data_IF_597861644596
#
_entry.id   IF_597861644596
#
_cell.length_a   1.000
_cell.length_b   1.000
_cell.length_c   1.000
_cell.angle_alpha   90.00
_cell.angle_beta   90.00
_cell.angle_gamma   90.00
#
_symmetry.space_group_name_H-M   'P 1'
#
loop_
_entity.id
_entity.type
_entity.pdbx_description
1 polymer ?
#
# COMPACT_ATOMS: atom_id res chain seq x y z
N UNK A 1 12.86 23.98 23.60
CA UNK A 1 12.15 25.27 23.15
C UNK A 1 11.18 24.79 21.64
N UNK A 2 10.01 24.34 22.09
CA UNK A 2 9.50 24.16 21.14
C UNK A 2 9.02 25.76 20.13
N UNK A 3 9.41 25.08 18.57
CA UNK A 3 8.64 26.18 17.64
C UNK A 3 7.17 26.06 17.45
N UNK A 4 6.03 27.20 17.54
CA UNK A 4 4.70 27.08 17.57
C UNK A 4 4.48 26.65 16.08
N UNK A 5 3.66 25.28 16.14
CA UNK A 5 3.32 24.64 15.30
C UNK A 5 2.63 25.31 14.17
N UNK A 6 1.71 26.75 14.52
CA UNK A 6 1.62 27.69 13.63
C UNK A 6 2.33 28.30 12.50
N UNK A 7 3.71 28.83 13.24
CA UNK A 7 4.73 29.45 12.35
C UNK A 7 5.28 28.27 11.33
N UNK A 8 5.27 26.95 12.05
CA UNK A 8 6.00 25.61 11.28
C UNK A 8 5.09 25.59 9.86
N UNK A 9 3.80 25.60 9.70
CA UNK A 9 2.99 25.43 8.95
C UNK A 9 3.18 26.52 7.53
N UNK A 10 2.98 27.68 8.40
CA UNK A 10 3.70 28.79 7.50
C UNK A 10 5.05 28.58 6.68
N UNK A 11 5.84 28.07 7.45
CA UNK A 11 7.07 28.47 7.20
C UNK A 11 7.15 26.79 6.08
N UNK A 12 6.78 25.98 5.76
CA UNK A 12 6.81 24.98 5.40
C UNK A 12 5.98 25.14 4.20
N UNK A 13 5.22 25.79 3.92
CA UNK A 13 4.03 26.06 2.77
C UNK A 13 5.49 27.08 1.54
N UNK A 14 6.07 27.55 2.18
CA UNK A 14 7.08 28.44 1.21
C UNK A 14 8.14 27.30 0.66
N UNK A 15 8.47 26.41 1.44
CA UNK A 15 9.85 25.14 1.05
C UNK A 15 8.71 23.70 0.37
N UNK A 16 7.89 23.80 0.42
CA UNK A 16 7.10 22.78 -0.45
C UNK A 16 7.41 22.71 -2.18
N UNK A 17 7.39 22.07 -3.00
CA UNK A 17 8.06 21.86 -4.21
C UNK A 17 7.06 20.36 -4.79
N UNK A 18 6.61 20.25 -5.91
CA UNK A 18 6.33 19.63 -6.93
C UNK A 18 5.21 18.95 -6.24
N UNK A 19 5.06 17.45 -5.86
CA UNK A 19 3.85 16.89 -5.47
C UNK A 19 3.03 17.34 -3.79
N UNK A 20 4.12 18.39 -3.26
CA UNK A 20 3.72 18.67 -2.02
C UNK A 20 2.85 20.20 -2.03
N UNK A 21 3.31 20.86 -3.33
CA UNK A 21 2.42 22.24 -3.42
C UNK A 21 0.98 21.42 -3.90
N UNK A 22 1.05 20.74 -4.47
CA UNK A 22 -0.06 20.34 -5.63
C UNK A 22 -0.98 19.55 -3.77
N UNK A 23 -0.51 19.17 -3.12
CA UNK A 23 -1.41 18.60 -1.67
C UNK A 23 -1.96 19.76 -0.87
N UNK A 24 -0.77 20.98 -0.49
CA UNK A 24 -1.29 22.20 0.42
C UNK A 24 -2.06 22.69 -0.57
N UNK A 25 -2.81 23.29 -1.75
CA UNK A 25 -3.56 23.61 -2.72
C UNK A 25 -4.62 22.83 -2.29
N UNK A 26 -5.01 21.61 -2.21
CA UNK A 26 -6.14 20.81 -1.51
C UNK A 26 -6.86 20.84 -0.48
N UNK A 27 -6.09 21.57 0.37
CA UNK A 27 -6.38 21.88 1.84
C UNK A 27 -6.93 23.45 2.07
N UNK A 28 -7.94 23.35 2.76
CA UNK A 28 -8.60 24.49 3.01
C UNK A 28 -7.49 25.63 4.30
N UNK A 29 -8.05 26.70 3.99
CA UNK A 29 -7.01 27.76 4.91
C UNK A 29 -6.74 27.68 6.56
N UNK A 30 -7.63 27.02 6.92
CA UNK A 30 -7.36 26.56 7.92
C UNK A 30 -6.81 25.04 8.36
N UNK A 31 -6.97 24.14 7.57
CA UNK A 31 -6.10 22.80 7.61
C UNK A 31 -5.04 22.99 7.14
N UNK A 32 -4.43 23.98 6.52
CA UNK A 32 -2.90 24.35 5.97
C UNK A 32 -2.03 25.11 6.62
N UNK A 33 -2.89 25.77 7.58
CA UNK A 33 -2.22 26.15 9.03
C UNK A 33 -1.99 25.11 9.65
N UNK A 34 -2.68 24.32 10.23
CA UNK A 34 -2.44 23.40 11.07
C UNK A 34 -1.29 22.00 10.47
N UNK A 35 -0.28 22.50 11.37
CA UNK A 35 0.83 21.30 11.15
C UNK A 35 0.59 19.75 10.97
N UNK A 36 -0.23 19.31 11.94
CA UNK A 36 -0.50 17.95 12.17
C UNK A 36 -1.45 17.18 11.07
N UNK A 37 -2.42 18.66 10.52
CA UNK A 37 -3.34 17.88 9.30
C UNK A 37 -2.23 18.06 8.12
N UNK A 38 -1.43 19.14 7.79
CA UNK A 38 -0.91 19.19 6.62
C UNK A 38 0.21 18.48 6.35
N UNK A 39 0.80 17.41 7.35
CA UNK A 39 1.88 16.69 7.65
C UNK A 39 1.28 15.52 7.49
N UNK A 40 -0.03 15.08 8.53
CA UNK A 40 -0.70 13.99 7.54
C UNK A 40 -0.91 13.70 6.16
N UNK A 41 -1.55 14.65 5.53
CA UNK A 41 -1.70 14.99 4.05
C UNK A 41 -0.97 14.84 3.24
N UNK A 42 0.39 15.27 3.46
CA UNK A 42 1.90 15.28 3.01
C UNK A 42 1.89 13.74 3.33
N UNK A 43 2.15 13.00 4.07
CA UNK A 43 2.36 11.36 4.16
C UNK A 43 1.18 10.71 3.39
N UNK A 44 0.20 11.05 4.04
CA UNK A 44 -0.58 9.98 2.67
C UNK A 44 -0.60 10.66 1.18
N UNK A 45 -0.10 11.54 0.68
CA UNK A 45 -0.05 11.97 -0.31
C UNK A 45 1.55 10.86 -0.93
N UNK A 46 2.26 11.04 -0.46
CA UNK A 46 3.25 10.90 -0.69
C UNK A 46 3.34 9.01 -0.70
N UNK A 47 2.18 8.32 -0.11
CA UNK A 47 2.30 7.22 0.08
C UNK A 47 3.28 6.52 0.93
N UNK A 48 3.00 7.40 2.25
CA UNK A 48 4.33 6.83 3.16
C UNK A 48 3.58 6.08 4.38
N UNK A 49 2.85 5.03 3.99
CA UNK A 49 2.09 4.27 4.45
C UNK A 49 2.99 2.70 4.64
N UNK A 50 2.69 2.16 5.58
CA UNK A 50 3.78 1.13 5.70
C UNK A 50 2.97 -0.19 4.42
N UNK A 51 1.74 0.19 3.72
CA UNK A 51 0.89 -0.94 2.75
C UNK A 51 1.52 -0.49 1.69
N UNK A 52 1.59 0.46 1.27
CA UNK A 52 2.60 0.90 0.24
C UNK A 52 3.84 1.12 0.24
N UNK A 53 4.47 0.74 0.73
CA UNK A 53 6.33 0.26 0.72
C UNK A 53 5.88 -1.49 0.65
N UNK A 54 5.18 -1.88 1.56
CA UNK A 54 4.89 -3.32 1.28
C UNK A 54 4.34 -3.75 -0.12
N UNK A 55 3.65 -2.56 -0.72
CA UNK A 55 2.97 -3.42 -2.45
C UNK A 55 4.27 -2.95 -3.58
N UNK A 56 4.72 -2.09 -2.78
CA UNK A 56 6.30 -1.64 -3.82
C UNK A 56 7.30 -2.44 -3.46
N UNK A 57 7.46 -3.16 -2.90
CA UNK A 57 8.17 -4.11 -2.11
C UNK A 57 8.00 -5.42 -2.86
N UNK A 58 6.76 -6.10 -2.85
CA UNK A 58 6.39 -7.32 -3.81
C UNK A 58 5.99 -7.03 -5.11
N UNK A 59 5.71 -5.87 -5.90
CA UNK A 59 5.31 -5.54 -7.43
C UNK A 59 6.44 -5.08 -8.32
N UNK A 60 7.21 -4.56 -7.32
CA UNK A 60 8.43 -4.21 -8.31
C UNK A 60 9.30 -4.61 -8.82
N UNK A 61 9.44 -4.24 -10.16
CA UNK A 61 10.03 -5.16 -10.89
C UNK A 61 11.32 -4.28 -11.41
N UNK A 62 12.66 -5.03 -12.42
CA UNK A 62 13.49 -4.08 -12.78
C UNK A 62 13.31 -2.90 -13.85
N UNK A 63 13.88 -1.96 -13.73
CA UNK A 63 12.86 -0.67 -14.50
C UNK A 63 13.97 -0.52 -15.41
N UNK A 64 13.80 0.51 -16.53
CA UNK A 64 14.61 0.60 -17.82
C UNK A 64 15.82 0.52 -17.90
N UNK A 65 17.11 0.13 -17.80
CA UNK A 65 18.19 0.61 -17.37
C UNK A 65 18.79 0.49 -16.46
N UNK A 66 17.93 0.33 -15.06
CA UNK A 66 18.33 -0.07 -13.94
C UNK A 66 19.06 -1.60 -14.03
N UNK A 67 20.52 -1.97 -13.26
CA UNK A 67 20.93 -3.07 -12.74
C UNK A 67 20.32 -3.72 -11.18
N UNK A 68 20.62 -5.22 -11.47
CA UNK A 68 20.23 -6.06 -10.37
C UNK A 68 20.83 -5.99 -9.17
N UNK A 69 21.64 -5.26 -8.79
CA UNK A 69 22.75 -4.29 -7.89
C UNK A 69 21.41 -3.32 -7.50
N UNK A 70 21.46 -2.68 -8.18
CA UNK A 70 20.33 -1.12 -7.85
C UNK A 70 18.95 -1.84 -7.09
N UNK A 71 18.39 -2.67 -8.57
CA UNK A 71 17.13 -3.48 -8.33
C UNK A 71 16.95 -3.88 -6.15
N UNK A 72 18.04 -4.63 -5.50
CA UNK A 72 18.53 -5.29 -4.70
C UNK A 72 18.60 -4.17 -3.73
N UNK A 73 19.30 -3.33 -4.15
CA UNK A 73 19.12 -2.06 -2.97
C UNK A 73 18.19 -1.32 -2.48
N UNK A 74 17.29 -1.16 -3.84
CA UNK A 74 15.96 -0.59 -3.55
C UNK A 74 14.49 -1.58 -3.07
N UNK A 75 14.71 -2.67 -3.13
CA UNK A 75 14.30 -3.66 -2.37
C UNK A 75 14.15 -3.90 -1.44
N UNK A 76 15.71 -3.35 -0.65
CA UNK A 76 16.14 -3.69 0.45
C UNK A 76 15.28 -2.45 1.34
N UNK A 77 15.50 -1.66 0.58
CA UNK A 77 14.91 -0.10 1.23
C UNK A 77 13.56 0.10 1.09
N UNK A 78 12.72 -0.34 0.55
CA UNK A 78 11.42 -0.72 0.64
C UNK A 78 10.98 -1.79 1.53
N UNK A 79 11.42 -2.74 2.03
CA UNK A 79 11.01 -3.62 3.08
C UNK A 79 11.62 -3.39 4.39
N UNK A 80 12.73 -2.19 4.50
CA UNK A 80 13.34 -1.66 5.62
C UNK A 80 11.91 -0.84 6.25
N UNK A 81 11.61 0.28 5.16
CA UNK A 81 10.83 1.46 6.05
C UNK A 81 9.47 0.61 5.82
N UNK A 82 8.72 -0.53 4.94
CA UNK A 82 7.82 -1.29 5.85
C UNK A 82 7.74 -1.82 6.50
N UNK A 83 9.08 -2.54 7.60
CA UNK A 83 9.35 -2.72 9.16
C UNK A 83 8.98 -1.87 9.69
N UNK A 84 9.88 -0.41 9.04
CA UNK A 84 9.98 0.56 10.26
C UNK A 84 8.64 1.09 10.27
N UNK A 85 7.53 1.19 9.26
CA UNK A 85 6.39 1.81 9.32
C UNK A 85 5.25 0.97 10.03
N UNK A 86 5.12 -0.49 10.15
CA UNK A 86 4.88 -1.53 10.60
C UNK A 86 4.38 -1.24 12.13
N UNK A 87 5.04 -0.48 12.75
CA UNK A 87 4.89 -0.42 14.15
C UNK A 87 4.95 -2.08 15.19
N UNK A 88 5.66 -2.98 14.20
CA UNK A 88 6.01 -3.97 14.85
C UNK A 88 7.62 -3.69 15.63
N UNK A 89 7.80 -5.01 16.74
CA UNK A 89 8.83 -5.20 16.67
C UNK A 89 10.17 -5.90 16.04
N UNK A 90 11.42 -4.90 15.78
CA UNK A 90 12.45 -5.53 15.01
C UNK A 90 13.27 -6.99 15.53
N UNK A 91 12.63 -7.79 15.90
CA UNK A 91 12.57 -8.98 16.35
C UNK A 91 12.52 -9.97 15.11
N UNK A 92 13.22 -10.84 15.16
CA UNK A 92 12.38 -12.20 14.49
C UNK A 92 11.07 -12.78 14.60
N UNK A 93 10.84 -12.74 16.07
CA UNK A 93 9.39 -12.99 15.86
C UNK A 93 8.51 -11.76 15.18
N UNK A 94 8.72 -10.60 15.57
CA UNK A 94 7.93 -9.53 14.86
C UNK A 94 7.82 -9.72 13.76
N UNK A 95 9.18 -9.98 12.86
CA UNK A 95 9.06 -9.79 11.42
C UNK A 95 8.22 -11.46 10.73
N UNK A 96 8.53 -12.51 11.77
CA UNK A 96 7.65 -13.47 11.05
C UNK A 96 6.05 -13.52 11.14
N UNK A 97 5.54 -12.35 12.29
CA UNK A 97 4.14 -11.94 12.49
C UNK A 97 3.52 -10.97 11.52
N UNK A 98 4.62 -10.53 10.98
CA UNK A 98 4.30 -9.21 9.76
C UNK A 98 3.91 -10.08 8.65
N UNK A 99 5.14 -11.13 8.32
CA UNK A 99 5.17 -11.63 7.25
C UNK A 99 3.38 -12.65 7.22
N UNK A 100 3.47 -13.41 8.51
CA UNK A 100 2.29 -14.19 8.50
C UNK A 100 0.74 -13.40 7.99
N UNK A 101 0.62 -12.36 8.82
CA UNK A 101 -0.30 -10.96 8.77
C UNK A 101 -0.29 -10.80 7.25
N UNK A 102 0.94 -10.46 6.95
CA UNK A 102 0.38 -9.79 5.33
C UNK A 102 -0.15 -11.14 4.29
N UNK A 103 0.75 -12.32 4.41
CA UNK A 103 0.11 -13.89 3.38
C UNK A 103 -1.82 -13.71 4.24
N UNK A 104 -1.80 -13.64 5.28
CA UNK A 104 -3.50 -13.80 5.95
C UNK A 104 -4.06 -12.29 5.19
N UNK A 105 -3.85 -11.66 4.62
CA UNK A 105 -4.62 -10.82 3.97
C UNK A 105 -4.57 -10.70 2.63
N UNK A 106 -3.70 -11.22 2.01
CA UNK A 106 -3.76 -11.63 0.55
C UNK A 106 -4.71 -12.91 0.38
N UNK A 107 -4.70 -14.04 0.93
CA UNK A 107 -5.41 -15.26 1.22
C UNK A 107 -7.02 -14.38 1.14
N UNK A 108 -7.00 -13.94 2.29
CA UNK A 108 -8.70 -12.70 2.81
C UNK A 108 -9.55 -12.73 1.17
N UNK A 109 -10.95 -13.04 1.56
CA UNK A 109 -11.60 -11.83 0.60
C UNK A 109 -11.55 -10.43 0.23
N UNK A 110 -11.79 -9.62 -0.13
CA UNK A 110 -11.96 -8.04 0.08
C UNK A 110 -12.83 -7.39 1.52
N UNK A 111 -13.77 -7.98 1.61
CA UNK A 111 -14.63 -8.13 2.43
C UNK A 111 -14.05 -8.47 4.27
N UNK A 112 -13.62 -9.03 4.31
CA UNK A 112 -13.12 -9.80 5.51
C UNK A 112 -11.51 -9.12 5.93
N UNK A 113 -11.00 -8.83 4.74
CA UNK A 113 -9.54 -7.52 4.64
C UNK A 113 -9.92 -6.27 5.33
N UNK A 114 -11.06 -5.90 4.68
CA UNK A 114 -11.43 -4.43 5.16
C UNK A 114 -12.23 -4.63 6.38
N UNK A 115 -12.90 -5.62 6.84
CA UNK A 115 -13.02 -5.77 8.27
C UNK A 115 -12.21 -5.67 9.36
N UNK A 116 -10.76 -7.09 8.95
CA UNK A 116 -9.90 -6.62 9.75
C UNK A 116 -9.22 -5.39 9.53
N UNK A 117 -8.99 -5.10 8.60
CA UNK A 117 -8.15 -3.44 8.66
C UNK A 117 -8.71 -2.24 9.01
N UNK A 118 -9.95 -2.34 8.85
CA UNK A 118 -10.92 -1.63 9.92
C UNK A 118 -10.57 -1.23 11.56
N UNK A 119 -10.40 -2.45 12.38
CA UNK A 119 -10.27 -2.69 13.51
C UNK A 119 -8.83 -2.51 14.14
N UNK A 120 -8.12 -1.94 12.87
CA UNK A 120 -6.53 -2.13 13.63
C UNK A 120 -5.44 -2.92 14.52
N UNK A 121 -5.95 -3.96 14.07
CA UNK A 121 -5.60 -5.01 15.68
C UNK A 121 -4.32 -5.38 14.70
N UNK A 122 -2.93 -5.44 15.83
CA UNK A 122 -1.93 -5.11 15.70
C UNK A 122 -1.54 -6.68 15.75
N UNK A 123 -2.11 -7.92 16.56
CA UNK A 123 -1.37 -9.04 16.96
C UNK A 123 -1.95 -10.47 15.83
N UNK A 124 -1.75 -11.33 15.35
CA UNK A 124 -2.14 -12.38 14.59
C UNK A 124 -3.31 -13.11 14.91
N UNK A 125 -2.92 -13.51 16.63
CA UNK A 125 -3.93 -14.09 17.02
C UNK A 125 -5.63 -13.55 17.20
N UNK A 126 -5.35 -12.65 17.45
CA UNK A 126 -6.51 -11.54 17.36
C UNK A 126 -7.13 -11.21 16.09
N UNK A 127 -6.33 -10.80 15.24
CA UNK A 127 -6.81 -11.13 13.74
C UNK A 127 -7.28 -12.44 12.91
N UNK A 128 -6.89 -13.73 13.80
CA UNK A 128 -7.34 -14.65 13.33
C UNK A 128 -9.06 -15.15 14.34
N UNK A 129 -8.93 -14.82 15.15
CA UNK A 129 -10.20 -14.64 16.58
C UNK A 129 -11.23 -13.96 15.49
N UNK A 130 -10.67 -12.75 15.03
CA UNK A 130 -11.62 -12.03 14.63
C UNK A 130 -12.46 -12.40 13.05
N UNK A 131 -11.17 -13.08 12.68
CA UNK A 131 -11.71 -13.40 11.23
C UNK A 131 -12.79 -14.46 11.43
N UNK A 132 -12.52 -15.46 12.00
CA UNK A 132 -13.17 -16.81 12.72
C UNK A 132 -14.65 -16.49 13.17
N UNK A 133 -14.87 -14.96 14.14
CA UNK A 133 -15.97 -14.44 14.47
C UNK A 133 -16.71 -14.21 13.51
N UNK A 134 -16.03 -13.41 12.38
CA UNK A 134 -16.39 -12.78 10.94
C UNK A 134 -17.13 -13.89 10.30
N UNK A 135 -16.59 -14.87 9.81
CA UNK A 135 -17.21 -15.99 8.82
C UNK A 135 -18.20 -17.05 9.79
N UNK A 136 -18.12 -16.87 11.31
CA UNK A 136 -19.37 -17.49 12.01
C UNK A 136 -20.73 -16.67 11.87
N UNK A 137 -20.45 -15.16 11.53
CA UNK A 137 -21.55 -14.53 11.80
C UNK A 137 -22.35 -14.17 10.55
N UNK A 138 -21.32 -14.50 9.81
CA UNK A 138 -21.93 -14.02 8.12
C UNK A 138 -22.12 -15.43 7.20
N UNK A 139 -22.01 -16.37 8.01
CA UNK A 139 -22.41 -18.05 7.58
C UNK A 139 -21.25 -19.03 6.78
N UNK A 140 -20.97 -20.16 6.77
CA UNK A 140 -19.89 -20.72 6.05
C UNK A 140 -20.63 -21.46 4.94
N UNK A 141 -21.49 -20.39 3.89
CA UNK A 141 -22.28 -20.53 3.04
C UNK A 141 -21.68 -20.06 1.80
N UNK A 142 -20.28 -19.10 1.48
CA UNK A 142 -19.88 -19.11 0.18
C UNK A 142 -18.23 -18.91 0.59
N UNK A 143 -17.98 -20.08 0.32
CA UNK A 143 -16.57 -19.88 -0.16
C UNK A 143 -16.33 -18.96 -1.56
N UNK A 144 -16.01 -17.79 -0.69
CA UNK A 144 -15.80 -17.04 -2.10
C UNK A 144 -15.18 -16.86 -2.53
N UNK A 145 -15.37 -17.50 -4.25
CA UNK A 145 -14.59 -17.64 -5.36
C UNK A 145 -13.88 -16.90 -6.23
N UNK A 146 -12.44 -16.63 -5.65
CA UNK A 146 -11.85 -16.32 -6.21
C UNK A 146 -12.25 -16.24 -7.73
N UNK A 147 -12.84 -14.87 -8.27
CA UNK A 147 -13.34 -14.94 -9.45
C UNK A 147 -11.99 -14.56 -10.54
N UNK A 148 -11.41 -16.18 -11.02
CA UNK A 148 -10.00 -16.00 -11.61
C UNK A 148 -10.09 -15.13 -12.27
N UNK A 149 -9.11 -13.71 -12.58
CA UNK A 149 -9.00 -13.15 -13.54
C UNK A 149 -8.51 -14.03 -14.64
N UNK A 150 -9.75 -14.01 -16.11
CA UNK A 150 -9.44 -14.25 -17.13
C UNK A 150 -8.38 -13.50 -18.44
N UNK A 151 -7.63 -14.41 -18.14
CA UNK A 151 -6.50 -13.67 -18.67
C UNK A 151 -6.95 -13.45 -20.39
N UNK A 152 -6.90 -12.44 -20.56
CA UNK A 152 -7.76 -11.42 -21.73
C UNK A 152 -6.25 -11.81 -22.93
N UNK A 153 -6.25 -12.95 -23.39
CA UNK A 153 -5.03 -13.61 -24.24
C UNK A 153 -6.24 -12.93 -25.52
N UNK A 154 -5.85 -11.33 -26.15
CA UNK A 154 -6.36 -10.97 -27.47
C UNK A 154 -5.88 -12.69 -28.78
N UNK A 155 -6.96 -13.34 -29.23
CA UNK A 155 -6.85 -13.93 -30.50
C UNK A 155 -5.84 -13.31 -31.66
N UNK A 156 -4.97 -13.55 -32.03
CA UNK A 156 -4.33 -13.28 -32.97
C UNK A 156 -5.40 -13.06 -34.39
N UNK A 157 -5.52 -11.69 -34.79
CA UNK A 157 -6.42 -11.42 -35.87
C UNK A 157 -5.60 -12.21 -37.53
N UNK A 158 -6.92 -13.47 -38.06
CA UNK A 158 -6.20 -13.70 -39.26
C UNK A 158 -6.10 -12.38 -40.27
N UNK A 159 -4.50 -11.89 -40.59
CA UNK A 159 -3.84 -11.41 -41.72
C UNK A 159 -4.34 -12.27 -42.89
N UNK A 160 -5.45 -11.94 -43.27
CA UNK A 160 -5.66 -12.52 -44.84
C UNK A 160 -4.27 -12.23 -45.48
N UNK A 161 -3.43 -13.43 -46.27
CA UNK A 161 -2.54 -12.88 -47.22
C UNK A 161 -3.09 -12.87 -48.56
N UNK A 162 -2.95 -11.91 -49.45
CA UNK A 162 -3.68 -11.62 -50.60
C UNK A 162 -3.43 -12.91 -51.49
N UNK A 163 -4.28 -13.13 -52.27
CA UNK A 163 -3.83 -14.29 -53.39
C UNK A 163 -3.06 -13.69 -54.22
N UNK A 164 -2.07 -13.99 -55.45
CA UNK A 164 -1.66 -13.77 -56.79
C UNK A 164 -3.15 -13.96 -57.38
N UNK A 165 -3.09 -12.99 -58.09
CA UNK A 165 -3.72 -13.29 -59.73
C UNK A 165 -2.65 -12.28 -60.66
N UNK A 166 -2.16 -13.43 -61.66
CA UNK A 166 -1.79 -13.21 -62.79
C UNK A 166 -1.36 -11.58 -63.64
#
# INVERSE_FOLDING_TARGET
MGYPKDKMAVLWSTVLTGKAVSVYSRLSERESKNYDVLKSALLKSYDLNGDSFHRKFRHSKLDSGETYSQLIERLSGYLKRWIDLSGIDKTYNGLTELMVKEQLYDICPIELRMFLKERKLTTVTVITASADQYVEAHGSGKQFSKKGSKDYRPKPTDAQIPKERE
#
